data_IF_391379037436
#
_entry.id   IF_391379037436
#
_cell.length_a   1.000
_cell.length_b   1.000
_cell.length_c   1.000
_cell.angle_alpha   90.00
_cell.angle_beta   90.00
_cell.angle_gamma   90.00
#
_symmetry.space_group_name_H-M   'P 1'
#
loop_
_entity.id
_entity.type
_entity.pdbx_description
1 polymer ?
#
# COMPACT_ATOMS: atom_id res chain seq x y z
N UNK A 1 23.55 -3.91 -13.81
CA UNK A 1 24.22 -4.65 -12.64
C UNK A 1 25.27 -3.40 -11.54
N UNK A 2 25.07 -3.19 -10.45
CA UNK A 2 25.72 -2.52 -9.58
C UNK A 2 27.25 -2.90 -9.66
N UNK A 3 28.14 -2.40 -9.73
CA UNK A 3 29.47 -2.77 -10.23
C UNK A 3 30.00 -1.71 -8.77
N UNK A 4 31.13 -2.20 -7.92
CA UNK A 4 32.00 -1.04 -6.79
C UNK A 4 33.30 -1.06 -7.21
N UNK A 5 34.09 -0.34 -8.37
CA UNK A 5 35.16 -0.27 -8.44
C UNK A 5 36.67 -0.59 -7.20
N UNK A 6 35.49 -0.04 -6.16
CA UNK A 6 36.99 -0.25 -5.19
C UNK A 6 35.72 0.35 -3.69
N UNK A 7 35.61 -0.77 -2.59
CA UNK A 7 35.16 -0.91 -1.55
C UNK A 7 35.90 0.11 -0.42
N UNK A 8 35.26 0.90 0.40
CA UNK A 8 35.88 1.97 1.37
C UNK A 8 35.12 1.40 2.78
N UNK A 9 35.29 1.52 3.57
CA UNK A 9 34.38 1.83 4.82
C UNK A 9 32.59 2.54 4.49
N UNK A 10 32.80 3.21 3.62
CA UNK A 10 31.66 4.36 3.10
C UNK A 10 30.19 3.38 2.21
N UNK A 11 31.24 2.65 1.41
CA UNK A 11 30.30 1.73 0.58
C UNK A 11 30.02 0.43 1.63
N UNK A 12 30.93 -0.14 2.06
CA UNK A 12 30.78 -0.82 3.19
C UNK A 12 29.44 -1.03 3.99
N UNK A 13 29.64 0.77 4.51
CA UNK A 13 28.66 0.76 5.44
C UNK A 13 27.35 1.07 4.90
N UNK A 14 27.08 1.29 3.65
CA UNK A 14 26.20 1.06 2.90
C UNK A 14 25.39 -0.23 2.22
N UNK A 15 26.51 -1.54 2.45
CA UNK A 15 25.89 -2.40 1.87
C UNK A 15 25.28 -2.89 2.90
N UNK A 16 25.98 -2.76 4.48
CA UNK A 16 25.22 -3.06 5.64
C UNK A 16 24.02 -2.86 5.83
N UNK A 17 23.81 -1.48 5.52
CA UNK A 17 22.42 -0.31 5.31
C UNK A 17 21.61 -1.06 4.82
N UNK A 18 21.65 -1.16 3.46
CA UNK A 18 20.84 -2.37 2.12
C UNK A 18 20.62 -3.25 3.03
N UNK A 19 21.30 -4.19 3.22
CA UNK A 19 20.82 -5.23 3.89
C UNK A 19 19.87 -5.32 5.01
N UNK A 20 20.22 -4.21 5.65
CA UNK A 20 19.41 -3.59 6.87
C UNK A 20 19.47 -4.49 8.33
N UNK A 21 20.94 -4.91 8.07
CA UNK A 21 22.14 -5.85 9.42
C UNK A 21 22.29 -4.91 10.08
N UNK A 22 22.61 -5.41 11.19
CA UNK A 22 23.44 -4.98 12.47
C UNK A 22 24.49 -5.28 12.17
N UNK A 23 25.80 -4.20 12.81
CA UNK A 23 27.26 -4.15 12.73
C UNK A 23 27.58 -5.55 12.54
N UNK A 24 27.02 -6.32 14.04
CA UNK A 24 27.43 -7.63 14.68
C UNK A 24 27.19 -8.51 13.30
N UNK A 25 25.67 -8.57 12.88
CA UNK A 25 24.98 -9.64 11.98
C UNK A 25 26.00 -9.46 10.72
N UNK A 26 26.25 -8.07 10.58
CA UNK A 26 27.30 -8.04 8.75
C UNK A 26 28.57 -8.44 9.57
N UNK A 27 28.73 -8.73 10.67
CA UNK A 27 30.29 -9.00 11.16
C UNK A 27 30.13 -10.54 11.31
N UNK A 28 29.35 -11.25 11.30
CA UNK A 28 29.54 -12.63 11.38
C UNK A 28 29.09 -12.89 10.10
N UNK A 29 28.27 -12.84 9.49
CA UNK A 29 27.88 -12.35 7.57
C UNK A 29 29.28 -12.75 6.99
N UNK A 30 30.17 -11.93 7.08
CA UNK A 30 31.45 -11.86 6.09
C UNK A 30 32.77 -12.25 7.15
N UNK A 31 32.00 -13.59 8.57
CA UNK A 31 33.72 -14.08 8.74
C UNK A 31 34.37 -13.18 9.63
N UNK A 32 34.35 -11.85 10.15
CA UNK A 32 35.29 -10.96 10.47
C UNK A 32 34.57 -10.63 12.25
N UNK A 33 35.60 -10.09 13.00
CA UNK A 33 35.30 -9.38 14.26
C UNK A 33 34.25 -8.29 14.16
N UNK A 34 33.25 -8.06 14.53
CA UNK A 34 32.23 -6.59 14.99
C UNK A 34 33.28 -5.58 15.23
N UNK A 35 34.33 -5.41 15.94
CA UNK A 35 35.30 -4.35 15.73
C UNK A 35 35.87 -3.76 14.38
N UNK A 36 35.69 -4.91 13.72
CA UNK A 36 36.63 -4.61 12.22
C UNK A 36 35.68 -4.01 10.91
N UNK A 37 33.91 -4.01 10.98
CA UNK A 37 33.15 -3.45 10.72
C UNK A 37 32.66 -2.12 11.23
N UNK A 38 32.77 -1.87 12.52
CA UNK A 38 32.71 -0.81 13.55
C UNK A 38 34.03 0.26 13.13
N UNK A 39 35.00 -0.28 13.13
CA UNK A 39 36.40 0.59 12.47
C UNK A 39 36.18 1.07 11.12
N UNK A 40 35.68 0.40 10.22
CA UNK A 40 35.34 0.56 8.86
C UNK A 40 34.29 1.54 8.31
N UNK A 41 32.95 1.60 9.39
CA UNK A 41 32.43 2.86 9.18
C UNK A 41 32.73 4.16 10.23
N UNK A 42 33.35 3.80 11.04
CA UNK A 42 34.21 5.03 12.01
C UNK A 42 34.85 6.00 10.72
N UNK A 43 36.20 4.76 9.91
CA UNK A 43 36.91 5.45 9.07
C UNK A 43 36.46 6.26 7.76
N UNK A 44 35.44 5.49 7.33
CA UNK A 44 34.55 6.06 6.22
C UNK A 44 35.27 5.90 4.79
N UNK A 45 35.50 7.37 3.96
CA UNK A 45 36.56 7.09 2.70
C UNK A 45 37.83 6.19 2.95
N UNK A 46 38.78 7.06 4.35
CA UNK A 46 39.91 6.43 4.81
C UNK A 46 40.62 5.30 4.50
N UNK A 47 39.30 4.21 4.94
CA UNK A 47 39.51 2.74 4.94
C UNK A 47 38.87 1.96 4.06
N UNK A 48 40.19 0.98 3.57
CA UNK A 48 40.00 0.32 2.21
C UNK A 48 40.00 -1.35 2.86
N UNK A 49 39.15 -1.78 2.90
CA UNK A 49 38.86 -3.26 3.44
C UNK A 49 40.43 -3.99 2.62
N UNK A 50 40.91 -5.18 3.37
CA UNK A 50 42.14 -5.61 2.83
C UNK A 50 41.46 -6.56 1.23
N UNK A 51 42.20 -6.55 0.29
CA UNK A 51 41.96 -7.97 -1.12
C UNK A 51 40.68 -8.58 -0.83
N UNK A 52 40.79 -9.86 0.28
CA UNK A 52 40.22 -10.82 0.55
C UNK A 52 38.72 -9.98 0.80
N UNK A 53 38.82 -9.34 1.69
CA UNK A 53 37.37 -8.97 2.41
C UNK A 53 36.89 -7.89 0.99
N UNK A 54 37.56 -7.34 0.01
CA UNK A 54 36.84 -6.84 -1.02
C UNK A 54 35.88 -7.54 -1.75
N UNK A 55 36.55 -8.91 -1.93
CA UNK A 55 36.18 -9.96 -2.76
C UNK A 55 34.64 -11.03 -2.16
N UNK A 56 35.21 -10.70 -0.66
CA UNK A 56 33.93 -10.97 -0.24
C UNK A 56 32.64 -10.13 -0.04
N UNK A 57 32.90 -8.63 -0.01
CA UNK A 57 31.73 -7.90 -0.34
C UNK A 57 31.32 -7.52 -1.17
N UNK A 58 32.05 -8.10 -2.43
CA UNK A 58 31.22 -8.31 -3.51
C UNK A 58 30.55 -9.31 -4.28
N UNK A 59 30.67 -10.62 -3.13
CA UNK A 59 30.46 -11.98 -3.05
C UNK A 59 28.68 -11.70 -2.18
N UNK A 60 29.19 -10.63 -1.49
CA UNK A 60 27.94 -10.15 -0.56
C UNK A 60 26.51 -9.53 -1.29
N UNK A 61 26.97 -8.53 -2.33
CA UNK A 61 26.22 -8.01 -3.30
C UNK A 61 26.09 -8.00 -4.41
N UNK A 62 26.68 -9.17 -4.30
CA UNK A 62 26.28 -10.18 -6.17
C UNK A 62 25.19 -11.02 -5.58
N UNK A 63 25.14 -11.83 -4.41
CA UNK A 63 24.00 -12.83 -3.43
C UNK A 63 22.69 -12.43 -3.41
N UNK A 64 23.38 -10.65 -2.76
CA UNK A 64 22.16 -9.53 -2.22
C UNK A 64 20.55 -10.28 -3.18
N UNK A 65 19.46 -9.86 -2.34
CA UNK A 65 18.41 -9.71 -3.17
C UNK A 65 18.10 -8.49 -3.86
N UNK A 66 17.20 -8.20 -5.27
CA UNK A 66 17.26 -7.37 -6.03
C UNK A 66 16.80 -6.18 -5.47
N UNK A 67 15.66 -6.05 -4.21
CA UNK A 67 15.69 -4.49 -3.34
C UNK A 67 17.11 -4.23 -2.62
N UNK A 68 17.43 -5.10 -1.60
CA UNK A 68 18.34 -4.89 -0.91
C UNK A 68 19.84 -4.45 -2.26
N UNK A 69 19.78 -4.59 -3.55
CA UNK A 69 20.94 -4.08 -4.26
C UNK A 69 20.38 -2.80 -4.82
N UNK A 70 19.02 -2.69 -5.19
CA UNK A 70 18.48 -1.13 -5.71
C UNK A 70 18.65 -0.32 -4.29
N UNK A 71 18.17 -0.69 -3.08
CA UNK A 71 18.73 0.29 -1.72
C UNK A 71 20.21 0.40 -1.81
N UNK A 72 20.41 -0.44 -2.30
CA UNK A 72 22.19 0.10 -2.22
C UNK A 72 22.92 0.65 -2.77
N UNK A 73 21.77 0.72 -4.64
CA UNK A 73 22.35 1.53 -5.59
C UNK A 73 21.86 3.10 -5.41
N UNK A 74 20.80 3.34 -4.46
CA UNK A 74 20.30 4.54 -4.08
C UNK A 74 21.71 4.80 -3.14
N UNK A 75 21.91 4.27 -2.11
CA UNK A 75 22.73 5.06 -1.16
C UNK A 75 24.12 5.38 -1.70
N UNK A 76 24.94 4.50 -2.80
CA UNK A 76 26.09 4.64 -3.33
C UNK A 76 26.10 5.97 -4.23
N UNK A 77 24.74 6.13 -5.06
CA UNK A 77 24.67 7.92 -5.64
C UNK A 77 24.51 8.88 -4.43
N UNK A 78 23.85 8.63 -3.55
CA UNK A 78 23.99 9.73 -2.30
C UNK A 78 25.37 9.95 -2.29
N UNK A 79 26.51 9.27 -2.08
CA UNK A 79 27.35 8.79 -1.36
C UNK A 79 28.63 9.73 -2.60
N UNK A 80 28.40 9.45 -3.77
CA UNK A 80 29.00 10.03 -4.69
C UNK A 80 28.88 11.15 -5.29
N UNK A 81 27.25 11.71 -5.04
CA UNK A 81 26.77 12.81 -5.80
C UNK A 81 26.41 13.60 -4.40
N UNK A 82 26.64 14.43 -3.48
CA UNK A 82 25.81 14.69 -2.41
C UNK A 82 25.56 16.12 -2.63
N UNK A 83 26.13 16.58 -3.70
CA UNK A 83 24.96 17.90 -4.50
C UNK A 83 24.16 17.10 -5.44
N UNK A 84 24.37 16.18 -6.04
CA UNK A 84 23.15 15.70 -7.45
C UNK A 84 21.73 15.57 -6.58
N UNK A 85 21.65 15.14 -4.94
CA UNK A 85 20.61 14.84 -4.08
C UNK A 85 19.84 16.02 -4.01
N UNK A 86 20.81 17.20 -4.24
CA UNK A 86 20.28 19.13 -4.15
C UNK A 86 20.17 19.12 -5.41
N UNK A 87 20.32 18.37 -6.83
CA UNK A 87 20.11 19.31 -7.65
C UNK A 87 18.83 18.99 -8.16
N UNK A 88 17.50 18.69 -7.83
CA UNK A 88 16.52 18.54 -8.03
C UNK A 88 15.34 19.84 -7.29
N UNK A 89 16.30 20.20 -6.30
CA UNK A 89 15.80 21.89 -5.56
C UNK A 89 16.06 23.14 -5.95
N UNK A 90 16.73 22.84 -6.90
CA UNK A 90 17.54 24.21 -7.45
C UNK A 90 16.61 24.95 -8.57
N UNK A 91 15.04 25.02 -8.26
CA UNK A 91 14.38 26.03 -8.93
C UNK A 91 14.06 26.74 -7.22
N UNK A 92 13.91 26.45 -6.40
CA UNK A 92 13.47 26.89 -5.36
C UNK A 92 14.69 27.58 -4.59
N UNK A 93 15.26 28.64 -4.73
CA UNK A 93 16.88 29.49 -3.98
C UNK A 93 17.19 28.84 -2.48
N UNK A 94 18.26 28.68 -2.89
CA UNK A 94 19.09 28.47 -1.95
C UNK A 94 18.68 29.57 -0.89
N UNK A 95 17.84 29.33 0.18
CA UNK A 95 18.30 29.26 1.19
C UNK A 95 18.59 27.87 2.16
N UNK A 96 19.43 27.99 2.95
CA UNK A 96 19.93 26.76 3.49
C UNK A 96 19.03 26.70 4.76
N UNK A 97 18.49 25.00 4.36
CA UNK A 97 17.29 24.56 5.16
C UNK A 97 18.45 24.12 6.45
N UNK A 98 17.75 25.16 7.89
CA UNK A 98 18.31 24.71 9.02
C UNK A 98 18.55 23.78 9.38
N UNK A 99 19.47 22.88 9.83
CA UNK A 99 20.24 21.47 10.11
C UNK A 99 18.55 21.09 10.86
N UNK A 100 18.31 20.08 11.22
CA UNK A 100 17.78 19.13 11.71
C UNK A 100 17.08 19.95 13.24
N UNK A 101 15.71 20.58 13.28
CA UNK A 101 15.19 21.14 14.31
C UNK A 101 14.77 20.43 15.70
N UNK A 102 15.50 20.91 16.54
CA UNK A 102 15.82 20.17 18.13
C UNK A 102 14.53 19.85 18.36
N UNK A 103 14.18 18.30 18.66
CA UNK A 103 13.12 17.77 19.01
C UNK A 103 12.29 18.54 20.34
N UNK A 104 10.75 18.86 20.18
CA UNK A 104 10.62 19.76 20.95
C UNK A 104 10.47 19.09 22.47
N UNK A 105 10.79 19.72 23.54
CA UNK A 105 10.52 18.88 25.35
C UNK A 105 9.11 18.53 25.48
N UNK A 106 8.49 19.02 25.10
CA UNK A 106 6.77 19.07 24.78
C UNK A 106 5.98 19.16 23.77
N UNK A 107 5.52 18.56 23.60
CA UNK A 107 4.49 18.12 22.94
C UNK A 107 2.91 18.63 22.94
N UNK A 108 2.66 19.97 21.96
CA UNK A 108 1.69 20.43 21.59
C UNK A 108 0.59 19.16 21.14
N UNK A 109 -0.91 18.88 22.27
CA UNK A 109 -2.10 18.33 21.62
C UNK A 109 -2.80 19.17 20.27
N UNK A 110 -2.42 19.92 19.48
CA UNK A 110 -2.82 20.68 18.45
C UNK A 110 -1.88 20.55 17.60
N UNK A 111 -0.77 20.21 17.55
CA UNK A 111 0.51 18.93 16.39
C UNK A 111 -0.04 18.14 15.73
N UNK A 112 -0.92 17.23 17.31
CA UNK A 112 -1.17 15.88 16.63
C UNK A 112 -2.72 15.99 16.06
N UNK A 113 -3.68 17.14 16.19
CA UNK A 113 -4.57 17.61 15.29
C UNK A 113 -4.41 17.92 13.78
N UNK A 114 -3.38 18.29 13.74
CA UNK A 114 -2.34 19.13 12.92
C UNK A 114 -2.50 17.70 11.51
N UNK A 115 -1.47 17.06 12.35
CA UNK A 115 -1.48 15.97 11.91
C UNK A 115 -2.58 14.90 11.52
N UNK A 116 -3.15 15.01 11.85
CA UNK A 116 -5.05 14.18 11.80
C UNK A 116 -4.69 14.62 10.07
N UNK A 117 -5.11 16.46 10.05
CA UNK A 117 -5.84 16.87 8.68
C UNK A 117 -5.22 16.66 7.73
N UNK A 118 -3.02 16.44 7.96
CA UNK A 118 -2.70 16.23 6.84
C UNK A 118 -3.06 15.16 6.24
N UNK A 119 -3.29 13.90 7.16
CA UNK A 119 -3.63 12.53 6.61
C UNK A 119 -4.74 12.64 5.33
N UNK A 120 -5.56 13.23 6.20
CA UNK A 120 -7.12 13.27 5.45
C UNK A 120 -6.67 14.17 4.25
N UNK A 121 -6.13 14.88 4.17
CA UNK A 121 -5.65 15.50 2.92
C UNK A 121 -4.50 14.92 2.14
N UNK A 122 -3.83 13.96 2.41
CA UNK A 122 -3.15 12.66 1.43
C UNK A 122 -3.89 11.92 1.04
N UNK A 123 -5.07 11.31 1.67
CA UNK A 123 -6.06 10.38 0.89
C UNK A 123 -7.02 11.24 -0.01
N UNK A 124 -7.28 12.29 -0.03
CA UNK A 124 -8.25 13.28 -1.01
C UNK A 124 -7.15 13.25 -2.51
N UNK A 125 -5.77 13.52 -1.59
CA UNK A 125 -4.66 13.66 -2.92
C UNK A 125 -4.65 11.98 -4.07
N UNK A 126 -4.44 11.01 -2.79
CA UNK A 126 -4.78 9.60 -3.44
C UNK A 126 -5.06 9.30 -4.44
N UNK A 127 -6.34 9.76 -4.35
CA UNK A 127 -7.97 9.36 -5.01
C UNK A 127 -7.68 10.08 -6.15
N UNK A 128 -6.54 11.47 -6.60
CA UNK A 128 -6.70 11.89 -7.76
C UNK A 128 -5.30 11.68 -8.32
N UNK A 129 -4.31 11.04 -7.85
CA UNK A 129 -2.82 11.43 -8.15
C UNK A 129 -2.28 9.95 -8.30
N UNK A 130 -2.86 9.18 -7.18
CA UNK A 130 -2.74 7.37 -6.79
C UNK A 130 -1.40 7.55 -5.90
N UNK A 131 -0.85 6.51 -5.55
CA UNK A 131 0.23 6.33 -4.40
C UNK A 131 1.38 6.98 -4.78
N UNK A 132 2.57 6.73 -6.10
CA UNK A 132 3.55 6.94 -6.23
C UNK A 132 3.89 8.32 -5.49
N UNK A 133 3.03 9.37 -5.73
CA UNK A 133 3.51 10.91 -5.00
C UNK A 133 3.59 11.12 -3.52
N UNK A 134 2.65 9.91 -3.03
CA UNK A 134 2.58 10.27 -1.42
C UNK A 134 3.73 9.38 -0.76
N UNK A 135 4.42 8.23 -0.96
CA UNK A 135 4.91 7.19 -0.67
C UNK A 135 6.19 7.64 0.21
N UNK A 136 6.85 9.04 -0.36
CA UNK A 136 8.06 9.56 0.44
C UNK A 136 7.64 10.35 1.55
N UNK A 137 6.24 11.52 1.19
CA UNK A 137 5.35 12.21 2.15
C UNK A 137 5.34 12.08 2.95
N UNK A 138 4.39 9.97 3.26
CA UNK A 138 3.89 9.36 4.12
C UNK A 138 5.18 9.14 5.26
N UNK A 139 6.21 8.50 4.76
CA UNK A 139 7.88 8.03 5.24
C UNK A 139 8.25 8.89 6.06
N UNK A 140 8.31 9.70 5.40
CA UNK A 140 8.97 11.50 6.34
C UNK A 140 7.85 11.37 7.44
N UNK A 141 6.41 11.81 7.07
CA UNK A 141 5.79 11.96 8.12
C UNK A 141 5.75 10.87 9.26
N UNK A 142 5.81 9.59 9.22
CA UNK A 142 6.19 7.78 9.74
C UNK A 142 7.28 8.27 10.33
N UNK A 143 8.42 8.81 10.00
CA UNK A 143 10.03 9.00 10.62
C UNK A 143 9.15 9.99 11.80
N UNK A 144 9.19 11.28 11.08
CA UNK A 144 8.75 12.15 12.22
C UNK A 144 7.93 11.74 13.59
N UNK A 145 6.73 11.36 13.37
CA UNK A 145 6.00 10.48 14.42
C UNK A 145 6.92 9.65 15.22
N UNK A 146 7.63 8.98 14.74
CA UNK A 146 8.64 8.11 15.31
C UNK A 146 9.63 8.61 16.56
N UNK A 147 10.13 10.05 15.79
CA UNK A 147 10.58 10.79 16.68
C UNK A 147 9.87 11.40 18.06
N UNK A 148 8.98 11.67 17.32
CA UNK A 148 7.69 12.45 18.66
C UNK A 148 7.65 11.14 19.79
N UNK A 149 7.35 10.12 19.43
CA UNK A 149 7.26 9.11 20.58
C UNK A 149 7.95 8.84 21.31
N UNK A 150 9.30 9.36 20.86
CA UNK A 150 10.50 9.25 21.98
C UNK A 150 10.28 10.17 23.09
N UNK A 151 9.43 11.33 22.94
CA UNK A 151 9.51 12.15 24.13
C UNK A 151 8.27 12.35 24.74
N UNK A 152 7.10 11.39 23.67
CA UNK A 152 5.53 11.45 24.16
C UNK A 152 5.08 10.92 25.57
N UNK A 153 4.78 11.06 26.61
CA UNK A 153 4.12 10.06 27.72
C UNK A 153 2.83 10.66 27.89
N UNK A 154 1.91 8.94 28.35
CA UNK A 154 0.33 9.35 28.83
C UNK A 154 -0.23 9.61 27.57
N UNK A 155 -1.45 10.34 27.95
CA UNK A 155 -2.59 10.62 26.92
C UNK A 155 -1.75 11.03 25.46
N UNK A 156 -0.97 11.62 25.95
CA UNK A 156 -0.03 12.48 24.41
C UNK A 156 0.45 11.26 23.69
N UNK A 157 0.87 10.48 24.27
CA UNK A 157 1.79 9.02 23.69
C UNK A 157 0.44 8.29 22.93
N UNK A 158 -0.56 8.00 23.96
CA UNK A 158 -1.69 7.30 22.96
C UNK A 158 -2.21 8.07 21.90
N UNK A 159 -2.84 9.21 22.00
CA UNK A 159 -2.97 9.88 20.98
C UNK A 159 -2.16 10.15 19.83
N UNK A 160 -0.70 10.23 20.27
CA UNK A 160 0.05 9.80 18.77
C UNK A 160 0.39 8.61 18.21
N UNK A 161 0.36 7.58 19.04
CA UNK A 161 0.13 6.23 18.61
C UNK A 161 -0.89 5.65 17.76
N UNK A 162 -2.39 6.32 17.89
CA UNK A 162 -3.40 6.27 16.86
C UNK A 162 -3.27 6.96 15.83
N UNK A 163 -2.32 8.41 15.56
CA UNK A 163 -2.49 9.17 14.25
C UNK A 163 -1.28 8.29 13.88
N UNK A 164 0.05 7.74 14.69
CA UNK A 164 1.29 6.98 13.95
C UNK A 164 0.32 5.60 12.68
N UNK A 165 -0.82 4.92 13.62
CA UNK A 165 -1.42 3.89 13.03
C UNK A 165 -1.80 4.27 12.32
N UNK A 166 -2.59 5.21 12.18
CA UNK A 166 -3.39 5.88 10.68
C UNK A 166 -2.29 6.31 9.87
N UNK A 167 -1.91 6.70 9.50
CA UNK A 167 -0.08 7.40 8.85
C UNK A 167 0.15 5.73 8.29
N UNK A 168 0.46 4.75 9.11
CA UNK A 168 1.10 3.54 8.80
C UNK A 168 0.28 2.56 8.07
N UNK A 169 -1.03 2.72 8.59
CA UNK A 169 -1.86 2.18 7.26
C UNK A 169 -2.37 2.48 5.96
N UNK A 170 -2.39 3.89 6.36
CA UNK A 170 -2.26 4.88 4.90
C UNK A 170 -1.19 4.28 3.52
N UNK A 171 0.78 4.24 4.34
CA UNK A 171 1.56 3.89 3.61
C UNK A 171 1.22 2.41 3.25
N UNK A 172 0.74 1.41 4.52
CA UNK A 172 0.38 -0.20 3.61
C UNK A 172 -0.36 -0.42 2.38
N UNK A 173 -1.79 0.71 2.69
CA UNK A 173 -2.99 0.90 1.32
C UNK A 173 -1.68 1.64 -0.17
N UNK A 174 -1.05 2.84 0.03
CA UNK A 174 -0.27 3.04 -0.55
C UNK A 174 0.91 1.87 -1.65
N UNK A 175 1.21 1.49 -0.52
CA UNK A 175 2.51 0.30 -1.27
C UNK A 175 1.26 -1.05 -1.52
N UNK A 176 0.45 -1.18 -1.30
CA UNK A 176 -0.61 -2.22 -1.49
C UNK A 176 -0.96 -1.80 -3.29
N UNK A 177 -1.47 -0.47 -3.16
CA UNK A 177 -1.63 0.25 -4.50
C UNK A 177 -0.82 0.59 -5.72
N UNK A 178 0.06 0.40 -4.91
CA UNK A 178 1.08 0.68 -6.11
C UNK A 178 1.92 -1.15 -6.68
N UNK A 179 1.57 -1.80 -5.69
CA UNK A 179 2.09 -3.26 -6.18
C UNK A 179 3.09 -3.92 -5.63
N UNK A 180 3.37 -3.43 -4.14
CA UNK A 180 4.12 -3.82 -3.43
C UNK A 180 3.65 -4.60 -2.48
N UNK A 181 3.44 -6.04 -2.47
CA UNK A 181 2.82 -6.77 -1.20
C UNK A 181 3.54 -6.82 -0.16
N UNK A 182 5.10 -7.05 -0.18
CA UNK A 182 5.82 -6.87 0.79
C UNK A 182 6.04 -5.83 1.70
N UNK A 183 5.80 -4.95 1.31
CA UNK A 183 5.67 -3.49 2.43
C UNK A 183 4.41 -3.15 2.36
N UNK A 184 3.67 -3.30 2.15
CA UNK A 184 2.36 -3.32 2.43
C UNK A 184 2.23 -4.20 3.86
N UNK A 185 2.30 -5.77 3.70
CA UNK A 185 2.15 -6.48 4.84
C UNK A 185 2.80 -5.96 6.35
N UNK A 186 4.37 -5.23 5.72
CA UNK A 186 5.14 -4.90 6.26
C UNK A 186 4.54 -3.95 7.90
N UNK A 187 3.99 -2.68 6.94
CA UNK A 187 2.70 -1.64 7.43
C UNK A 187 2.07 -2.31 8.21
N UNK A 188 1.09 -2.70 7.51
CA UNK A 188 -0.24 -3.42 8.58
C UNK A 188 0.05 -4.33 9.66
N UNK A 189 1.17 -5.17 9.36
CA UNK A 189 1.89 -5.53 10.85
C UNK A 189 2.44 -4.42 11.87
N UNK A 190 2.70 -3.30 11.65
CA UNK A 190 3.20 -2.15 12.46
C UNK A 190 2.01 -1.49 13.15
N UNK A 191 1.09 -1.81 12.10
CA UNK A 191 -0.10 -0.82 12.84
C UNK A 191 -0.69 -1.71 13.60
N UNK A 192 -0.79 -2.76 13.45
CA UNK A 192 -1.66 -3.91 14.33
C UNK A 192 -0.62 -3.16 15.90
N UNK A 193 0.25 -3.31 16.00
CA UNK A 193 0.89 -3.08 17.23
C UNK A 193 0.61 -2.18 18.08
N UNK A 194 0.87 -0.88 17.20
CA UNK A 194 0.48 0.24 17.54
C UNK A 194 -0.95 0.33 18.10
N UNK A 195 -1.98 0.15 17.15
CA UNK A 195 -3.52 0.11 17.58
C UNK A 195 -3.71 -0.95 18.86
N UNK A 196 -2.45 -1.87 18.95
CA UNK A 196 -2.88 -2.54 20.06
C UNK A 196 -2.33 -1.94 21.56
N UNK A 197 -1.10 -1.56 21.58
CA UNK A 197 -0.64 -0.44 22.63
C UNK A 197 -1.60 0.72 22.81
N UNK A 198 -2.04 1.21 22.12
CA UNK A 198 -3.16 2.54 21.90
C UNK A 198 -4.76 2.02 22.32
N UNK A 199 -4.92 0.26 22.52
CA UNK A 199 -6.20 0.37 22.87
C UNK A 199 -7.24 0.32 21.79
N UNK A 200 -7.08 1.03 20.65
CA UNK A 200 -7.64 1.43 19.79
C UNK A 200 -8.07 0.08 18.71
N UNK A 201 -9.42 -0.21 19.10
CA UNK A 201 -10.65 -1.08 18.74
C UNK A 201 -10.60 -1.16 17.54
N UNK A 202 -10.99 -0.07 17.24
CA UNK A 202 -11.26 0.07 15.55
C UNK A 202 -10.61 -0.02 14.69
N UNK A 203 -9.41 0.57 14.74
CA UNK A 203 -7.73 0.60 14.24
C UNK A 203 -7.83 -1.18 14.30
N UNK A 204 -7.84 -1.77 15.29
CA UNK A 204 -7.57 -3.33 15.67
C UNK A 204 -8.70 -3.73 14.41
N UNK A 205 -9.57 -3.52 14.62
CA UNK A 205 -10.84 -4.51 13.75
C UNK A 205 -10.32 -4.07 12.20
N UNK A 206 -10.12 -2.92 11.61
CA UNK A 206 -9.85 -2.40 10.42
C UNK A 206 -8.49 -3.31 10.17
N UNK A 207 -7.18 -3.28 10.49
CA UNK A 207 -6.01 -3.57 10.34
C UNK A 207 -6.31 -5.58 10.08
N UNK A 208 -6.89 -5.93 10.78
CA UNK A 208 -7.67 -7.65 10.61
C UNK A 208 -8.48 -7.59 9.13
N UNK A 209 -9.17 -6.65 8.89
CA UNK A 209 -10.19 -6.73 7.88
C UNK A 209 -9.19 -6.68 6.56
N UNK A 210 -7.95 -5.39 6.66
CA UNK A 210 -6.99 -5.56 5.72
C UNK A 210 -6.01 -6.20 5.46
N UNK A 211 -6.13 -7.33 6.45
CA UNK A 211 -5.27 -8.68 6.51
C UNK A 211 -5.97 -9.53 6.09
N UNK A 212 -6.80 -9.69 5.81
CA UNK A 212 -7.81 -10.18 5.29
C UNK A 212 -8.08 -10.44 3.73
N UNK A 213 -8.25 -9.13 3.44
CA UNK A 213 -7.97 -8.53 2.33
C UNK A 213 -6.73 -8.87 0.86
N UNK A 214 -5.34 -8.83 2.24
CA UNK A 214 -4.16 -9.53 1.66
C UNK A 214 -4.46 -11.00 1.12
N UNK A 215 -5.14 -11.64 2.56
CA UNK A 215 -5.28 -13.17 2.46
C UNK A 215 -5.89 -13.73 0.47
N UNK A 216 -7.00 -12.64 0.55
CA UNK A 216 -8.06 -12.78 -0.94
C UNK A 216 -7.15 -12.66 -1.42
N UNK A 217 -6.20 -11.94 -1.43
CA UNK A 217 -5.45 -11.57 -3.03
C UNK A 217 -4.50 -12.37 -3.27
N UNK A 218 -4.11 -13.54 -2.10
CA UNK A 218 -3.25 -14.89 -2.27
C UNK A 218 -4.32 -15.85 -2.95
N UNK A 219 -5.63 -15.80 -2.92
CA UNK A 219 -6.42 -16.79 -2.26
C UNK A 219 -6.90 -17.92 -1.27
N UNK A 220 -6.10 -17.34 -0.50
CA UNK A 220 -6.25 -18.05 1.02
C UNK A 220 -7.75 -17.68 1.17
N UNK A 221 -8.58 -18.91 1.05
CA UNK A 221 -9.78 -18.29 1.64
C UNK A 221 -10.34 -18.89 2.94
N UNK A 222 -9.00 -19.63 3.61
CA UNK A 222 -9.14 -20.14 5.23
C UNK A 222 -9.09 -18.97 5.92
N UNK A 223 -7.64 -18.61 5.83
CA UNK A 223 -7.31 -17.09 6.25
C UNK A 223 -7.67 -15.95 6.40
N UNK A 224 -8.69 -15.24 4.95
CA UNK A 224 -9.17 -14.43 4.53
C UNK A 224 -10.28 -14.68 5.35
N UNK A 225 -11.32 -16.23 6.00
CA UNK A 225 -12.72 -16.17 6.52
C UNK A 225 -11.85 -15.66 8.23
N UNK A 226 -11.16 -16.95 8.57
CA UNK A 226 -10.75 -16.54 10.11
C UNK A 226 -10.05 -14.81 10.56
N UNK A 227 -9.83 -13.97 9.35
CA UNK A 227 -9.02 -12.45 10.10
C UNK A 227 -10.77 -11.40 10.14
N UNK A 228 -11.32 -12.22 8.49
CA UNK A 228 -12.75 -11.22 8.67
C UNK A 228 -13.82 -11.36 9.88
N UNK A 229 -13.53 -12.52 10.56
CA UNK A 229 -14.33 -12.80 11.17
C UNK A 229 -13.83 -12.52 12.94
N UNK A 230 -11.99 -12.27 12.54
CA UNK A 230 -11.83 -12.19 14.09
C UNK A 230 -11.91 -10.17 13.93
N UNK A 231 -11.56 -9.58 12.75
CA UNK A 231 -12.42 -8.32 12.54
C UNK A 231 -13.92 -7.99 13.09
N UNK A 232 -14.76 -8.89 13.48
CA UNK A 232 -15.70 -8.61 13.58
C UNK A 232 -16.61 -8.92 15.38
N UNK A 233 -15.04 -9.34 16.02
CA UNK A 233 -15.18 -10.42 17.07
C UNK A 233 -15.80 -9.47 18.21
N UNK A 234 -15.62 -7.80 18.07
CA UNK A 234 -15.92 -6.65 18.96
C UNK A 234 -17.02 -6.01 18.25
N UNK A 235 -17.50 -6.09 17.39
CA UNK A 235 -19.00 -5.93 16.45
C UNK A 235 -19.78 -4.59 17.38
N UNK A 236 -20.00 -4.52 18.33
CA UNK A 236 -20.77 -3.78 19.09
C UNK A 236 -20.08 -2.52 19.12
N UNK A 237 -18.61 -2.21 19.16
CA UNK A 237 -18.29 -1.19 19.42
C UNK A 237 -17.70 -1.09 18.18
N UNK A 238 -18.10 -1.56 16.85
CA UNK A 238 -17.65 -0.81 15.47
C UNK A 238 -18.91 -0.30 14.85
N UNK A 239 -18.60 0.53 14.42
CA UNK A 239 -19.46 1.46 13.52
C UNK A 239 -20.35 0.52 12.66
N UNK A 240 -21.32 1.44 11.74
CA UNK A 240 -21.88 0.27 10.89
C UNK A 240 -20.55 0.39 9.60
N UNK A 241 -20.05 1.29 9.46
CA UNK A 241 -19.15 1.30 8.17
C UNK A 241 -17.73 0.32 8.46
N UNK A 242 -17.65 0.19 9.52
CA UNK A 242 -16.32 -0.43 9.91
C UNK A 242 -16.73 -2.25 9.62
N UNK A 243 -17.86 -2.37 10.23
CA UNK A 243 -18.69 -3.91 10.42
C UNK A 243 -19.07 -4.08 8.47
N UNK A 244 -19.77 -3.46 8.03
CA UNK A 244 -19.29 -3.51 6.47
C UNK A 244 -18.32 -3.87 5.75
N UNK A 245 -17.20 -3.30 5.84
CA UNK A 245 -15.85 -3.50 5.30
C UNK A 245 -15.53 -4.71 5.91
N UNK A 246 -15.20 -5.51 7.13
CA UNK A 246 -15.24 -6.92 7.99
C UNK A 246 -16.01 -8.01 7.23
N UNK A 247 -17.45 -7.73 7.34
CA UNK A 247 -18.49 -8.45 6.06
C UNK A 247 -18.41 -8.50 4.65
N UNK A 248 -17.99 -7.68 4.29
CA UNK A 248 -17.20 -7.69 2.89
C UNK A 248 -16.08 -8.66 2.87
N UNK A 249 -15.24 -8.83 3.66
CA UNK A 249 -14.30 -9.68 3.25
C UNK A 249 -14.65 -10.69 3.98
N UNK A 250 -15.74 -11.37 4.74
CA UNK A 250 -15.99 -12.73 4.98
C UNK A 250 -16.62 -13.06 3.56
N UNK A 251 -17.48 -12.17 3.19
CA UNK A 251 -17.97 -12.95 1.97
C UNK A 251 -16.92 -13.18 0.63
N UNK A 252 -15.68 -12.26 0.40
CA UNK A 252 -14.44 -12.77 -0.35
C UNK A 252 -14.10 -14.08 0.12
N UNK A 253 -14.12 -14.68 1.13
CA UNK A 253 -13.76 -15.75 1.80
C UNK A 253 -14.60 -16.74 1.24
N UNK A 254 -16.11 -16.85 1.49
CA UNK A 254 -17.08 -17.55 1.02
C UNK A 254 -16.98 -17.57 -0.84
N UNK A 255 -16.56 -16.17 -1.27
CA UNK A 255 -16.47 -16.64 -2.93
C UNK A 255 -15.66 -17.86 -3.19
N UNK A 256 -13.89 -17.69 -2.63
CA UNK A 256 -13.22 -18.20 -2.90
C UNK A 256 -13.28 -19.56 -2.24
N UNK A 257 -14.39 -19.96 -1.27
CA UNK A 257 -14.69 -21.17 -0.90
C UNK A 257 -15.47 -21.58 -1.59
N UNK A 258 -16.07 -21.33 -2.94
CA UNK A 258 -17.28 -21.79 -3.65
C UNK A 258 -18.43 -21.93 -2.71
N UNK A 259 -18.60 -21.19 -2.01
CA UNK A 259 -20.19 -20.70 -1.25
C UNK A 259 -20.78 -19.64 -1.55
N UNK A 260 -21.41 -19.97 -2.91
CA UNK A 260 -22.21 -18.61 -3.42
C UNK A 260 -23.71 -18.13 -2.19
N UNK A 261 -23.98 -19.35 -1.30
CA UNK A 261 -25.44 -18.42 -0.25
C UNK A 261 -24.71 -18.33 1.00
N UNK A 262 -23.55 -18.65 1.45
CA UNK A 262 -22.61 -17.86 2.68
C UNK A 262 -22.72 -16.54 1.75
N UNK A 263 -21.64 -16.54 0.79
CA UNK A 263 -21.16 -15.01 0.07
C UNK A 263 -22.59 -14.32 0.09
N UNK A 264 -23.59 -14.22 -0.46
CA UNK A 264 -24.78 -13.74 -0.65
C UNK A 264 -24.64 -13.12 0.83
N UNK A 265 -25.38 -14.15 1.52
CA UNK A 265 -25.47 -13.34 2.74
C UNK A 265 -24.74 -12.63 3.35
N UNK A 266 -23.32 -12.58 3.83
CA UNK A 266 -22.20 -11.85 3.99
C UNK A 266 -22.36 -9.91 3.44
N UNK A 267 -22.33 -10.40 2.04
CA UNK A 267 -22.81 -9.35 0.89
C UNK A 267 -24.09 -8.43 1.61
N UNK A 268 -25.00 -9.17 1.76
CA UNK A 268 -26.15 -8.55 1.90
C UNK A 268 -26.27 -7.87 3.41
N UNK A 269 -25.69 -8.72 4.74
CA UNK A 269 -25.06 -7.94 5.52
C UNK A 269 -24.02 -6.59 5.45
N UNK A 270 -23.28 -7.13 4.50
CA UNK A 270 -22.30 -5.81 4.46
C UNK A 270 -22.86 -4.53 3.92
N UNK A 271 -23.93 -4.32 2.65
CA UNK A 271 -24.59 -3.33 1.77
C UNK A 271 -25.44 -2.83 3.25
N UNK A 272 -26.30 -3.68 3.83
CA UNK A 272 -27.28 -2.86 4.98
C UNK A 272 -26.74 -2.50 5.68
N UNK A 273 -25.29 -2.61 6.45
CA UNK A 273 -24.19 -1.87 7.41
C UNK A 273 -23.37 -0.62 6.73
N UNK A 274 -23.19 -0.69 5.49
CA UNK A 274 -23.33 0.28 4.65
C UNK A 274 -24.05 1.51 4.25
N UNK A 275 -25.35 0.89 4.01
CA UNK A 275 -26.87 1.89 4.02
C UNK A 275 -27.09 2.62 5.30
N UNK A 276 -26.72 1.69 6.69
CA UNK A 276 -27.23 2.23 7.68
C UNK A 276 -26.59 3.75 8.08
N UNK A 277 -27.51 4.73 8.72
CA UNK A 277 -26.64 6.21 9.07
C UNK A 277 -25.93 6.03 9.89
N UNK A 278 -24.97 7.24 9.27
CA UNK A 278 -23.40 7.45 10.08
C UNK A 278 -23.94 7.51 11.39
N UNK A 279 -22.60 7.13 12.79
CA UNK A 279 -22.62 7.28 13.69
C UNK A 279 -21.34 7.92 14.38
N UNK A 280 -21.80 8.27 15.52
CA UNK A 280 -20.40 9.09 15.89
C UNK A 280 -19.02 8.44 16.58
N UNK A 281 -19.26 6.94 15.77
CA UNK A 281 -18.04 6.04 15.90
C UNK A 281 -17.88 6.19 14.49
N UNK A 282 -18.24 6.97 13.75
CA UNK A 282 -17.51 7.14 12.59
C UNK A 282 -16.95 8.54 12.13
N UNK A 283 -16.13 8.56 13.22
CA UNK A 283 -15.24 10.20 13.70
C UNK A 283 -13.81 9.78 12.82
N UNK A 284 -13.29 8.29 12.35
CA UNK A 284 -12.38 8.79 11.57
C UNK A 284 -12.62 8.70 10.04
N UNK A 285 -13.02 9.72 9.05
CA UNK A 285 -13.46 9.12 8.17
C UNK A 285 -12.09 9.19 7.03
N UNK A 286 -11.05 9.16 7.44
CA UNK A 286 -9.94 8.78 6.96
C UNK A 286 -9.79 6.74 6.69
N UNK A 287 -10.21 6.18 7.53
CA UNK A 287 -10.82 5.15 7.33
C UNK A 287 -11.57 4.08 7.01
N UNK A 288 -13.04 5.03 7.11
CA UNK A 288 -14.16 4.20 7.10
C UNK A 288 -15.32 5.26 5.86
N UNK A 289 -14.68 6.51 6.03
CA UNK A 289 -15.62 7.55 4.92
C UNK A 289 -15.92 6.41 3.45
N UNK A 290 -14.81 5.97 3.23
CA UNK A 290 -15.23 5.52 1.55
C UNK A 290 -15.94 4.59 1.40
N UNK A 291 -16.34 3.76 2.35
CA UNK A 291 -17.28 2.63 2.57
C UNK A 291 -18.51 2.93 1.89
N UNK A 292 -19.09 3.18 1.37
CA UNK A 292 -20.26 3.68 0.62
C UNK A 292 -21.23 2.20 0.00
N UNK A 293 -22.51 2.43 -0.04
CA UNK A 293 -23.07 1.40 -0.85
C UNK A 293 -22.35 1.11 -2.32
N UNK A 294 -22.02 1.87 -3.09
CA UNK A 294 -21.46 1.96 -4.24
C UNK A 294 -19.88 1.15 -4.12
N UNK A 295 -19.64 1.29 -3.02
CA UNK A 295 -18.62 0.07 -3.09
C UNK A 295 -18.28 -1.28 -2.95
N UNK A 296 -19.44 -1.45 -1.64
CA UNK A 296 -19.94 -2.98 -1.66
C UNK A 296 -20.13 -3.31 -2.66
N UNK A 297 -20.90 -2.42 -3.42
CA UNK A 297 -21.48 -3.45 -5.10
C UNK A 297 -20.17 -3.50 -5.79
N UNK A 298 -19.02 -2.56 -6.07
CA UNK A 298 -17.87 -3.16 -6.15
C UNK A 298 -17.00 -4.34 -5.83
N UNK A 299 -17.07 -4.54 -4.88
CA UNK A 299 -16.41 -5.57 -4.04
C UNK A 299 -17.25 -6.84 -4.04
N UNK A 300 -19.06 -6.69 -3.98
CA UNK A 300 -19.76 -7.90 -4.45
C UNK A 300 -19.57 -8.08 -5.79
N UNK A 301 -18.81 -7.48 -6.91
CA UNK A 301 -18.72 -8.01 -8.13
C UNK A 301 -17.55 -9.17 -8.35
N UNK A 302 -16.30 -8.55 -7.89
CA UNK A 302 -15.62 -9.53 -7.35
C UNK A 302 -15.45 -10.70 -7.22
N UNK A 303 -16.64 -10.82 -6.03
CA UNK A 303 -17.06 -12.05 -5.60
C UNK A 303 -17.99 -12.89 -6.41
N UNK A 304 -18.64 -11.78 -7.29
CA UNK A 304 -19.29 -13.18 -8.10
C UNK A 304 -18.39 -13.30 -9.68
N UNK A 305 -17.64 -12.72 -9.41
CA UNK A 305 -16.48 -12.98 -10.93
C UNK A 305 -15.69 -14.19 -10.04
N UNK A 306 -15.60 -14.35 -9.20
CA UNK A 306 -14.86 -16.10 -8.38
C UNK A 306 -15.58 -16.75 -8.56
N UNK A 307 -16.99 -16.43 -8.15
CA UNK A 307 -18.22 -17.74 -8.71
C UNK A 307 -18.30 -17.82 -9.92
N UNK A 308 -17.54 -17.50 -10.76
CA UNK A 308 -18.07 -18.00 -12.64
C UNK A 308 -19.44 -17.08 -12.50
N UNK A 309 -20.05 -15.77 -12.21
CA UNK A 309 -21.76 -15.49 -12.32
C UNK A 309 -20.73 -14.31 -13.01
N UNK A 310 -20.40 -13.88 -14.36
CA UNK A 310 -20.28 -12.62 -14.63
C UNK A 310 -21.40 -11.43 -15.22
N UNK A 311 -22.75 -12.11 -15.66
CA UNK A 311 -23.52 -11.11 -15.54
C UNK A 311 -24.19 -10.27 -14.11
N UNK A 312 -24.00 -10.98 -13.29
CA UNK A 312 -24.59 -10.49 -11.86
C UNK A 312 -23.17 -9.62 -11.34
N UNK A 313 -21.79 -9.79 -11.87
CA UNK A 313 -21.08 -9.02 -11.54
C UNK A 313 -21.18 -7.53 -12.75
N UNK A 314 -21.81 -7.53 -13.98
CA UNK A 314 -22.03 -6.41 -14.61
C UNK A 314 -23.04 -5.77 -14.19
N UNK A 315 -24.02 -6.16 -13.85
CA UNK A 315 -25.57 -5.70 -13.22
C UNK A 315 -25.04 -4.98 -11.98
N UNK A 316 -24.60 -5.73 -10.85
CA UNK A 316 -24.30 -5.08 -10.06
C UNK A 316 -22.87 -3.65 -10.12
N UNK A 317 -22.34 -3.74 -11.04
CA UNK A 317 -21.31 -3.06 -11.51
C UNK A 317 -21.92 -1.45 -12.14
N UNK A 318 -22.71 -1.53 -13.09
CA UNK A 318 -23.60 -0.77 -13.59
C UNK A 318 -24.33 -0.31 -12.40
N UNK A 319 -24.97 -0.81 -11.85
CA UNK A 319 -25.64 0.44 -10.91
C UNK A 319 -24.87 1.00 -9.71
N UNK A 320 -23.97 0.38 -9.47
CA UNK A 320 -22.99 1.04 -8.35
C UNK A 320 -22.20 2.04 -9.14
N UNK A 321 -21.63 2.22 -10.27
CA UNK A 321 -20.90 3.10 -10.93
C UNK A 321 -22.00 4.14 -10.99
N UNK A 322 -23.28 3.89 -11.47
CA UNK A 322 -24.29 5.20 -11.73
C UNK A 322 -24.42 6.11 -10.53
N UNK A 323 -23.86 5.24 -9.36
CA UNK A 323 -23.91 6.67 -8.56
C UNK A 323 -23.04 6.83 -7.48
N UNK A 324 -21.68 6.31 -8.42
CA UNK A 324 -20.18 6.55 -7.92
C UNK A 324 -19.99 7.87 -7.15
N UNK A 325 -19.57 8.13 -6.25
CA UNK A 325 -18.97 9.23 -5.78
C UNK A 325 -17.87 9.96 -6.46
N UNK A 326 -18.22 11.05 -6.80
CA UNK A 326 -17.14 11.60 -7.98
C UNK A 326 -15.78 12.00 -7.28
N UNK A 327 -15.51 12.14 -5.85
CA UNK A 327 -14.24 12.16 -5.20
C UNK A 327 -13.32 10.95 -5.45
N UNK A 328 -13.78 10.03 -5.36
CA UNK A 328 -12.91 8.45 -5.36
C UNK A 328 -12.62 8.05 -7.33
N UNK A 329 -11.95 9.05 -7.98
CA UNK A 329 -11.45 8.58 -9.21
C UNK A 329 -10.58 7.39 -9.32
N UNK A 330 -10.28 7.56 -8.23
CA UNK A 330 -8.88 6.26 -8.76
C UNK A 330 -9.61 4.32 -8.18
N UNK A 331 -10.92 4.84 -7.30
CA UNK A 331 -11.59 3.19 -6.92
C UNK A 331 -12.55 3.02 -8.26
N UNK A 332 -12.95 4.38 -8.65
CA UNK A 332 -14.00 4.09 -10.06
C UNK A 332 -13.41 3.56 -11.32
N UNK A 333 -12.17 3.99 -11.43
CA UNK A 333 -11.13 3.12 -12.55
C UNK A 333 -10.89 1.33 -11.86
N UNK A 334 -10.66 1.26 -10.91
CA UNK A 334 -10.71 0.14 -10.35
C UNK A 334 -12.13 -0.52 -11.30
N UNK A 335 -12.96 -0.44 -10.51
CA UNK A 335 -14.59 -0.83 -11.11
C UNK A 335 -14.69 -0.84 -12.49
N UNK A 336 -14.50 0.72 -13.00
CA UNK A 336 -14.66 -0.12 -14.41
C UNK A 336 -13.74 -0.93 -15.51
N UNK A 337 -12.74 -1.11 -14.63
CA UNK A 337 -11.63 -2.32 -15.12
C UNK A 337 -12.11 -3.45 -14.87
N UNK A 338 -12.90 -3.55 -13.44
CA UNK A 338 -13.86 -5.46 -13.51
C UNK A 338 -14.82 -5.18 -14.09
N UNK A 339 -15.89 -4.21 -14.61
CA UNK A 339 -16.36 -4.09 -15.19
C UNK A 339 -16.23 -4.79 -16.95
N UNK A 340 -15.21 -4.30 -17.21
CA UNK A 340 -14.80 -4.07 -18.64
C UNK A 340 -14.46 -5.79 -18.51
N UNK A 341 -13.65 -6.60 -17.12
CA UNK A 341 -13.47 -7.96 -17.07
C UNK A 341 -14.93 -8.65 -17.18
N UNK A 342 -15.53 -8.41 -16.13
CA UNK A 342 -17.18 -9.12 -16.73
C UNK A 342 -17.72 -8.92 -17.78
N UNK A 343 -17.76 -7.89 -18.56
CA UNK A 343 -18.15 -7.31 -19.91
C UNK A 343 -17.45 -8.92 -20.97
N UNK A 344 -16.11 -8.58 -20.85
CA UNK A 344 -15.34 -9.84 -21.70
C UNK A 344 -15.99 -11.34 -20.78
N UNK A 345 -15.82 -11.64 -20.10
CA UNK A 345 -16.42 -13.00 -19.32
C UNK A 345 -17.24 -13.45 -19.76
N UNK A 346 -18.35 -12.32 -19.83
CA UNK A 346 -19.73 -12.51 -20.30
C UNK A 346 -19.90 -12.75 -21.96
N UNK A 347 -18.67 -12.77 -22.43
CA UNK A 347 -18.55 -12.57 -24.01
C UNK A 347 -19.59 -11.29 -24.86
N UNK A 348 -19.31 -10.48 -23.90
CA UNK A 348 -19.71 -8.91 -24.93
C UNK A 348 -18.18 -8.32 -24.93
N UNK A 349 -17.82 -8.24 -26.15
CA UNK A 349 -16.12 -7.47 -26.44
C UNK A 349 -16.46 -5.99 -26.74
N UNK A 350 -17.36 -6.08 -27.48
CA UNK A 350 -17.77 -4.58 -27.93
C UNK A 350 -17.65 -3.63 -26.58
N UNK A 351 -19.01 -3.82 -25.51
CA UNK A 351 -18.89 -3.49 -24.14
C UNK A 351 -17.47 -3.67 -23.06
N UNK A 352 -16.99 -4.39 -23.15
CA UNK A 352 -15.78 -4.53 -22.25
C UNK A 352 -14.62 -3.91 -23.16
N UNK A 353 -14.37 -3.66 -24.47
CA UNK A 353 -13.45 -2.84 -25.10
C UNK A 353 -14.22 -0.88 -24.37
N UNK A 354 -14.90 -1.15 -24.67
CA UNK A 354 -15.85 0.46 -24.43
C UNK A 354 -15.20 0.94 -23.08
N UNK A 355 -15.76 0.33 -22.21
CA UNK A 355 -15.58 0.36 -20.77
C UNK A 355 -14.42 0.20 -20.69
N UNK A 356 -13.23 -0.84 -21.30
CA UNK A 356 -11.86 -0.64 -21.02
C UNK A 356 -11.02 0.33 -21.07
N UNK A 357 -11.37 1.16 -22.30
CA UNK A 357 -11.07 2.79 -22.82
C UNK A 357 -11.05 3.74 -21.99
N UNK A 358 -12.24 3.59 -21.17
CA UNK A 358 -12.92 4.30 -19.78
C UNK A 358 -11.56 4.55 -18.64
N UNK A 359 -11.95 2.95 -18.25
CA UNK A 359 -10.95 2.71 -17.25
C UNK A 359 -9.40 3.29 -18.00
N UNK A 360 -8.91 3.03 -18.89
CA UNK A 360 -7.58 3.11 -18.94
C UNK A 360 -7.04 5.21 -19.03
N UNK A 361 -8.17 5.74 -19.41
CA UNK A 361 -8.10 6.98 -19.19
C UNK A 361 -7.87 7.11 -17.38
N UNK A 362 -8.37 6.83 -16.87
CA UNK A 362 -8.67 7.10 -15.24
C UNK A 362 -6.91 6.41 -15.13
N UNK A 363 -6.99 4.88 -15.18
CA UNK A 363 -5.53 4.42 -14.81
C UNK A 363 -4.34 4.92 -14.98
N UNK A 364 -4.28 5.58 -16.10
CA UNK A 364 -3.34 6.14 -16.31
C UNK A 364 -2.72 8.03 -15.76
N UNK A 365 -3.63 8.38 -15.39
CA UNK A 365 -3.65 9.42 -14.45
C UNK A 365 -3.45 8.84 -12.84
N UNK A 366 -3.82 8.17 -12.79
CA UNK A 366 -3.80 7.51 -11.33
C UNK A 366 -2.94 6.42 -10.60
N UNK A 367 -2.16 5.24 -11.44
CA UNK A 367 -1.12 4.73 -11.94
C UNK A 367 -1.93 3.93 -10.90
N UNK A 368 -2.65 3.27 -10.49
CA UNK A 368 -3.33 2.11 -10.08
C UNK A 368 -2.88 0.71 -9.93
N UNK A 369 -2.08 -0.44 -9.99
CA UNK A 369 -1.26 -1.20 -9.74
C UNK A 369 -2.87 -2.21 -9.78
N UNK A 370 -3.82 -2.49 -9.16
CA UNK A 370 -4.47 -2.81 -9.09
C UNK A 370 -5.66 -2.79 -10.14
N UNK A 371 -5.77 -2.01 -10.49
CA UNK A 371 -6.94 -1.29 -11.27
C UNK A 371 -6.25 -1.74 -13.39
N UNK A 372 -4.44 -1.46 -13.45
CA UNK A 372 -3.72 -2.43 -14.33
C UNK A 372 -3.77 -3.54 -14.20
N UNK A 373 -3.20 -4.19 -13.28
CA UNK A 373 -4.10 -5.78 -12.92
C UNK A 373 -5.15 -6.55 -13.33
N UNK A 374 -6.16 -5.84 -13.63
CA UNK A 374 -7.64 -5.69 -14.00
C UNK A 374 -7.60 -5.52 -15.33
N UNK A 375 -7.07 -4.53 -15.56
CA UNK A 375 -6.83 -4.62 -17.28
C UNK A 375 -6.08 -5.56 -18.15
N UNK A 376 -4.65 -5.79 -17.61
CA UNK A 376 -4.39 -6.96 -18.07
C UNK A 376 -4.55 -8.43 -18.71
N UNK A 377 -6.02 -8.54 -17.86
CA UNK A 377 -6.41 -9.84 -17.87
C UNK A 377 -7.52 -9.80 -19.44
N UNK A 378 -7.60 -8.50 -19.70
CA UNK A 378 -8.45 -8.61 -21.04
C UNK A 378 -8.12 -8.99 -22.17
N UNK A 379 -6.87 -9.12 -22.59
CA UNK A 379 -6.28 -9.21 -24.08
C UNK A 379 -6.20 -11.13 -23.90
N UNK A 380 -6.51 -11.81 -23.18
CA UNK A 380 -6.75 -13.14 -22.88
C UNK A 380 -8.17 -13.34 -22.75
N UNK A 381 -8.86 -12.70 -22.51
CA UNK A 381 -10.55 -12.82 -22.04
C UNK A 381 -11.08 -12.43 -23.64
N UNK A 382 -10.18 -11.82 -24.01
CA UNK A 382 -10.92 -11.27 -25.90
C UNK A 382 -9.98 -11.86 -26.98
N UNK A 383 -9.17 -13.26 -26.74
CA UNK A 383 -8.68 -13.39 -27.43
C UNK A 383 -9.22 -14.91 -28.76
N UNK A 384 -10.47 -14.30 -28.59
CA UNK A 384 -11.69 -15.49 -29.31
C UNK A 384 -12.33 -14.39 -30.35
N UNK A 385 -11.84 -12.80 -30.23
CA UNK A 385 -12.17 -11.90 -31.38
C UNK A 385 -10.95 -10.85 -31.48
N UNK A 386 -10.11 -11.48 -32.32
CA UNK A 386 -7.97 -11.56 -32.34
C UNK A 386 -8.79 -9.72 -33.16
N UNK A 387 -9.53 -10.37 -34.85
CA UNK A 387 -9.54 -9.09 -34.89
C UNK A 387 -10.74 -7.84 -35.42
N UNK A 388 -11.17 -8.08 -34.29
CA UNK A 388 -12.54 -6.56 -33.68
C UNK A 388 -11.88 -5.60 -33.68
N UNK A 389 -12.29 -4.54 -34.55
CA UNK A 389 -11.48 -3.58 -34.51
C UNK A 389 -11.70 -2.94 -32.91
N UNK A 390 -12.45 -2.87 -31.80
CA UNK A 390 -12.60 -2.66 -30.57
C UNK A 390 -11.11 -3.11 -30.08
N UNK A 391 -11.02 -4.42 -30.32
CA UNK A 391 -10.07 -5.47 -29.63
C UNK A 391 -8.78 -4.94 -30.02
N UNK A 392 -8.56 -4.61 -31.13
CA UNK A 392 -7.37 -4.45 -31.86
C UNK A 392 -6.87 -2.91 -31.27
N UNK A 393 -7.94 -1.78 -31.14
CA UNK A 393 -7.78 -0.44 -30.39
C UNK A 393 -7.63 -0.48 -28.83
N UNK A 394 -7.42 -1.62 -28.29
CA UNK A 394 -7.93 -2.00 -26.82
C UNK A 394 -6.42 -2.11 -26.60
N UNK A 395 -5.75 -3.12 -27.27
CA UNK A 395 -4.57 -3.52 -27.26
C UNK A 395 -3.25 -2.69 -27.14
N UNK A 396 -3.57 -1.40 -28.15
CA UNK A 396 -2.69 -0.21 -28.18
C UNK A 396 -2.54 0.43 -26.90
N UNK A 397 -4.12 0.71 -26.65
CA UNK A 397 -4.00 1.28 -25.42
C UNK A 397 -3.08 0.49 -24.45
N UNK A 398 -3.68 -0.60 -23.94
CA UNK A 398 -3.04 -1.37 -23.05
C UNK A 398 -1.32 -1.19 -22.65
N UNK A 399 -1.02 -1.46 -23.86
CA UNK A 399 0.50 -1.50 -24.03
C UNK A 399 1.10 -0.57 -23.98
N UNK A 400 0.23 0.65 -23.81
CA UNK A 400 1.14 2.35 -23.59
C UNK A 400 0.57 2.73 -21.90
N UNK A 401 0.23 1.92 -21.01
CA UNK A 401 -0.35 1.63 -19.59
C UNK A 401 1.26 1.48 -19.19
N UNK A 402 1.19 2.17 -17.98
CA UNK A 402 2.24 1.88 -16.98
C UNK A 402 2.96 0.77 -16.38
#
# INVERSE_FOLDING_TARGET
>A
MIVVARWTGQEASALRQALRMTIRDFADHLGVAERTVAKWEASGLAMVPVPVMQAALDTVLTRAPDEAKGRFGMLLAALRDPAGVAGSADTLGAAGLPGPAPIPRRLDPEAIRRLQTILVEYVKIDNLLGPAHLLDLTTLHLNFIGELLTIAAGQVRTELLTVGASYAEFAGWLYQDAGNPQSATYWTDRVLSWAQTADNHLMVSYVLMRKSNQASGLGDAARTLDLARAALRKQDRLSPRARALALRQEAHGHALSEDPLACARALAAAHEQAAAPGDHRDEEPALTGYCTTSYIDGEAADCWMLLGQPHKAVAILEHGLAQWPAQYQRDRGLNLARLAVAHAAGREPEQACAVAQEAAGIVSNTWSARATAELRRLPALLSAWPDLAPVVELRETLAALP
#
